data_IF_445680158612
#
_entry.id   IF_445680158612
#
_cell.length_a   1.000
_cell.length_b   1.000
_cell.length_c   1.000
_cell.angle_alpha   90.00
_cell.angle_beta   90.00
_cell.angle_gamma   90.00
#
_symmetry.space_group_name_H-M   'P 1'
#
loop_
_entity.id
_entity.type
_entity.pdbx_description
1 polymer ?
#
# COMPACT_ATOMS: atom_id res chain seq x y z
N UNK A 1 21.07 -42.03 -43.96
CA UNK A 1 22.60 -42.42 -43.23
C UNK A 1 21.77 -41.35 -41.88
N UNK A 2 21.18 -41.86 -41.09
CA UNK A 2 22.26 -42.83 -39.98
C UNK A 2 23.49 -42.31 -39.14
N UNK A 3 23.17 -41.53 -38.06
CA UNK A 3 23.65 -41.55 -36.75
C UNK A 3 24.57 -41.14 -36.02
N UNK A 4 24.58 -40.75 -34.81
CA UNK A 4 24.68 -41.14 -33.64
C UNK A 4 24.52 -39.40 -32.73
N UNK A 5 23.97 -38.97 -31.73
CA UNK A 5 23.63 -39.38 -30.21
C UNK A 5 24.46 -39.39 -30.03
N UNK A 6 24.64 -38.57 -28.67
CA UNK A 6 24.74 -38.63 -27.51
C UNK A 6 24.42 -37.43 -26.63
N UNK A 7 23.75 -37.57 -25.35
CA UNK A 7 23.15 -36.44 -24.19
C UNK A 7 22.25 -35.91 -24.61
N UNK A 8 21.01 -35.64 -24.33
CA UNK A 8 20.15 -36.78 -23.05
C UNK A 8 20.02 -35.52 -22.07
N UNK A 9 18.93 -35.82 -21.18
CA UNK A 9 17.58 -35.70 -20.47
C UNK A 9 18.33 -34.69 -19.30
N UNK A 10 18.25 -33.02 -19.31
CA UNK A 10 17.58 -32.36 -18.45
C UNK A 10 16.84 -31.52 -18.24
N UNK A 11 16.10 -31.58 -18.91
CA UNK A 11 14.58 -30.66 -19.07
C UNK A 11 13.39 -30.60 -18.59
N UNK A 12 13.41 -31.68 -17.53
CA UNK A 12 12.26 -32.33 -17.40
C UNK A 12 12.49 -32.67 -15.39
N UNK A 13 13.06 -31.95 -14.75
CA UNK A 13 13.48 -32.02 -13.18
C UNK A 13 13.31 -31.07 -12.42
N UNK A 14 12.63 -30.17 -12.45
CA UNK A 14 12.19 -29.22 -12.01
C UNK A 14 10.32 -29.02 -11.64
N UNK A 15 9.85 -29.69 -12.58
CA UNK A 15 8.39 -29.70 -12.38
C UNK A 15 7.79 -30.48 -11.30
N UNK A 16 8.86 -30.88 -10.30
CA UNK A 16 8.84 -31.82 -8.99
C UNK A 16 7.54 -31.34 -8.00
N UNK A 17 6.63 -31.70 -7.57
CA UNK A 17 6.10 -31.72 -6.40
C UNK A 17 5.40 -30.20 -5.79
N UNK A 18 6.66 -29.30 -5.86
CA UNK A 18 6.69 -27.97 -5.07
C UNK A 18 5.65 -27.19 -6.00
N UNK A 19 5.59 -26.90 -7.25
CA UNK A 19 4.63 -26.33 -8.11
C UNK A 19 3.23 -26.49 -8.42
N UNK A 20 3.11 -27.86 -7.87
CA UNK A 20 2.00 -28.45 -7.22
C UNK A 20 1.30 -28.45 -6.56
N UNK A 21 1.89 -27.89 -5.28
CA UNK A 21 1.13 -27.58 -3.92
C UNK A 21 1.12 -26.36 -4.10
N UNK A 22 2.49 -24.92 -5.21
CA UNK A 22 2.26 -24.08 -5.07
C UNK A 22 0.54 -23.42 -5.70
N UNK A 23 0.65 -24.40 -6.61
CA UNK A 23 -0.71 -24.33 -8.06
C UNK A 23 -2.20 -24.57 -6.67
N UNK A 24 -2.21 -26.03 -6.38
CA UNK A 24 -2.93 -26.54 -5.66
C UNK A 24 -3.21 -25.31 -4.48
N UNK A 25 -1.96 -24.64 -3.37
CA UNK A 25 -2.05 -23.21 -2.60
C UNK A 25 -3.42 -22.42 -3.21
N UNK A 26 -2.72 -22.24 -4.30
CA UNK A 26 -3.71 -21.05 -5.33
C UNK A 26 -4.88 -21.34 -5.17
N UNK A 27 -5.48 -22.62 -5.92
CA UNK A 27 -6.55 -22.89 -6.05
C UNK A 27 -7.15 -22.89 -5.30
N UNK A 28 -7.08 -23.24 -3.75
CA UNK A 28 -7.62 -23.04 -2.67
C UNK A 28 -7.87 -21.80 -2.03
N UNK A 29 -6.51 -20.70 -2.38
CA UNK A 29 -7.46 -19.39 -1.42
C UNK A 29 -8.17 -18.78 -2.55
N UNK A 30 -8.05 -19.04 -3.68
CA UNK A 30 -8.58 -18.19 -4.78
C UNK A 30 -10.27 -18.32 -4.71
N UNK A 31 -10.24 -20.14 -4.41
CA UNK A 31 -12.15 -20.81 -3.92
C UNK A 31 -12.59 -20.20 -2.79
N UNK A 32 -11.62 -19.70 -1.65
CA UNK A 32 -11.98 -19.25 -0.23
C UNK A 32 -12.72 -17.62 -0.26
N UNK A 33 -12.38 -16.75 -1.46
CA UNK A 33 -12.17 -15.75 -1.24
C UNK A 33 -13.48 -14.99 -1.08
N UNK A 34 -14.20 -16.10 -1.95
CA UNK A 34 -16.32 -15.29 -1.93
C UNK A 34 -16.23 -15.41 -0.95
N UNK A 35 -16.13 -16.96 -0.03
CA UNK A 35 -16.67 -17.03 0.92
C UNK A 35 -16.07 -16.49 2.45
N UNK A 36 -14.94 -15.76 2.03
CA UNK A 36 -14.03 -15.39 3.03
C UNK A 36 -14.86 -13.60 3.67
N UNK A 37 -15.43 -13.41 2.38
CA UNK A 37 -16.04 -12.07 2.30
C UNK A 37 -17.85 -12.02 2.74
N UNK A 38 -18.35 -13.09 2.53
CA UNK A 38 -19.33 -13.08 3.67
C UNK A 38 -18.96 -14.00 4.93
N UNK A 39 -18.28 -14.56 5.03
CA UNK A 39 -17.58 -15.27 6.70
C UNK A 39 -17.69 -14.06 7.54
N UNK A 40 -17.16 -12.57 7.26
CA UNK A 40 -16.20 -12.21 8.37
C UNK A 40 -14.90 -12.19 8.36
N UNK A 41 -14.23 -12.81 7.28
CA UNK A 41 -12.79 -13.24 7.77
C UNK A 41 -11.86 -12.30 7.13
N UNK A 42 -12.47 -10.81 6.58
CA UNK A 42 -10.88 -10.34 6.26
C UNK A 42 -11.30 -9.37 7.72
N UNK A 43 -10.18 -8.84 8.12
CA UNK A 43 -9.93 -7.56 9.15
C UNK A 43 -8.83 -6.70 8.41
N UNK A 44 -8.77 -5.78 9.75
CA UNK A 44 -7.56 -5.12 9.42
C UNK A 44 -6.61 -4.56 10.47
N UNK A 45 -5.21 -4.49 9.96
CA UNK A 45 -4.04 -4.45 10.31
C UNK A 45 -3.89 -2.58 9.96
N UNK A 46 -3.42 -2.48 10.91
CA UNK A 46 -2.97 -0.62 10.75
C UNK A 46 -1.48 -0.56 11.18
N UNK A 47 -0.98 -0.28 10.04
CA UNK A 47 1.11 0.84 10.43
C UNK A 47 0.84 1.87 10.36
N UNK A 48 1.67 2.60 11.52
CA UNK A 48 1.78 3.75 11.79
C UNK A 48 2.75 4.68 10.28
N UNK A 49 2.19 5.68 10.18
CA UNK A 49 3.28 6.90 9.56
C UNK A 49 3.73 7.86 10.45
N UNK A 50 5.09 7.93 10.27
CA UNK A 50 5.67 8.84 11.14
C UNK A 50 5.87 10.42 10.31
N UNK A 51 6.05 10.88 11.09
CA UNK A 51 6.82 12.84 10.65
C UNK A 51 8.11 12.72 11.30
N UNK A 52 8.99 12.89 10.23
CA UNK A 52 10.43 12.52 10.67
C UNK A 52 11.02 13.88 11.25
N UNK A 53 10.36 14.93 11.52
CA UNK A 53 11.06 15.79 11.61
C UNK A 53 10.38 15.90 13.49
N UNK A 54 9.31 15.44 13.88
CA UNK A 54 8.56 15.50 14.78
C UNK A 54 8.46 14.27 15.94
N UNK A 55 9.04 13.25 14.96
CA UNK A 55 8.56 11.56 15.54
C UNK A 55 7.54 11.45 15.69
N UNK A 56 6.37 12.27 15.42
CA UNK A 56 4.92 11.86 15.96
C UNK A 56 4.18 10.57 14.35
N UNK A 57 3.28 10.09 15.09
CA UNK A 57 2.14 9.64 14.65
C UNK A 57 1.35 10.54 13.56
N UNK A 58 1.28 10.80 12.29
CA UNK A 58 0.57 11.29 11.44
C UNK A 58 -0.64 10.46 10.50
N UNK A 59 -0.24 9.30 10.49
CA UNK A 59 -1.09 8.52 9.84
C UNK A 59 -1.10 7.39 10.10
N UNK A 60 -2.16 6.54 9.58
CA UNK A 60 -1.49 4.36 9.40
C UNK A 60 -2.07 4.60 8.09
N UNK A 61 -1.96 3.39 7.68
CA UNK A 61 -2.00 2.69 6.82
C UNK A 61 -2.94 1.19 6.99
N UNK A 62 -4.25 1.51 6.57
CA UNK A 62 -5.15 0.11 6.54
C UNK A 62 -4.25 -0.59 5.67
N UNK A 63 -4.41 -2.38 6.22
CA UNK A 63 -3.02 -3.42 6.00
C UNK A 63 -4.56 -4.34 6.08
N UNK A 64 -4.94 -5.01 4.64
CA UNK A 64 -5.78 -6.16 4.65
C UNK A 64 -5.42 -7.15 5.57
N UNK A 65 -5.88 -7.89 6.20
CA UNK A 65 -5.13 -9.36 6.21
C UNK A 65 -6.73 -10.70 6.38
N UNK A 66 -6.28 -11.85 6.25
CA UNK A 66 -7.30 -12.75 6.16
C UNK A 66 -7.55 -13.48 7.15
N UNK A 67 -8.14 -13.44 7.73
CA UNK A 67 -8.47 -14.52 9.29
C UNK A 67 -9.05 -15.86 8.48
N UNK A 68 -7.88 -16.75 7.71
CA UNK A 68 -8.32 -17.95 7.54
C UNK A 68 -8.96 -18.79 8.76
N UNK A 69 -9.72 -19.86 8.56
CA UNK A 69 -10.03 -21.10 9.64
C UNK A 69 -9.41 -21.86 10.18
N UNK A 70 -8.56 -22.65 8.95
CA UNK A 70 -7.60 -23.39 8.96
C UNK A 70 -6.12 -22.57 9.44
N UNK A 71 -5.68 -21.55 8.18
CA UNK A 71 -4.36 -21.25 8.15
C UNK A 71 -4.10 -20.11 9.05
N UNK A 72 -4.95 -19.90 10.07
CA UNK A 72 -4.41 -18.56 11.00
C UNK A 72 -4.57 -17.23 9.71
N UNK A 73 -4.06 -16.05 10.33
CA UNK A 73 -4.11 -15.01 9.80
C UNK A 73 -2.78 -15.14 8.57
N UNK A 74 -3.50 -15.16 7.39
CA UNK A 74 -2.74 -15.23 5.83
C UNK A 74 -2.61 -13.69 4.91
N UNK A 75 -1.25 -13.19 5.15
CA UNK A 75 -0.59 -12.08 4.74
C UNK A 75 -1.70 -11.50 3.66
N UNK A 76 -1.52 -10.11 2.80
CA UNK A 76 -1.98 -9.73 1.98
C UNK A 76 -1.17 -10.06 0.64
N UNK A 77 0.24 -10.35 0.66
CA UNK A 77 0.70 -10.74 -0.53
C UNK A 77 0.81 -12.44 -1.41
N UNK A 78 0.06 -13.42 0.10
CA UNK A 78 -0.27 -14.09 -0.45
C UNK A 78 -1.88 -14.24 -1.21
N UNK A 79 -2.58 -13.72 -1.36
CA UNK A 79 -4.21 -13.79 -1.68
C UNK A 79 -4.23 -11.95 -2.45
N UNK A 80 -3.74 -11.08 -2.33
CA UNK A 80 -4.10 -9.99 -3.01
C UNK A 80 -4.19 -10.49 -5.13
N UNK A 81 -2.82 -10.70 -4.99
CA UNK A 81 -2.19 -10.94 -6.77
C UNK A 81 -3.85 -11.85 -7.22
N UNK A 82 -4.18 -12.84 -6.49
CA UNK A 82 -5.13 -14.20 -6.82
C UNK A 82 -6.74 -12.96 -6.78
N UNK A 83 -7.00 -12.56 -5.74
CA UNK A 83 -8.03 -11.21 -5.73
C UNK A 83 -8.11 -10.50 -6.62
N UNK A 84 -6.92 -10.03 -7.65
CA UNK A 84 -7.03 -9.11 -8.38
C UNK A 84 -7.31 -9.86 -10.08
N UNK A 85 -7.06 -11.07 -9.89
CA UNK A 85 -6.98 -11.99 -11.10
C UNK A 85 -8.48 -12.60 -11.22
N UNK A 86 -8.70 -12.42 -9.99
CA UNK A 86 -10.25 -13.28 -10.00
C UNK A 86 -11.36 -12.77 -9.81
N UNK A 87 -10.98 -11.22 -10.10
CA UNK A 87 -11.85 -10.04 -9.82
C UNK A 87 -12.41 -9.84 -8.04
N UNK A 88 -12.08 -10.84 -7.37
CA UNK A 88 -12.49 -10.39 -5.85
C UNK A 88 -12.15 -9.47 -6.03
N UNK A 89 -11.24 -8.28 -5.70
CA UNK A 89 -10.76 -7.31 -5.20
C UNK A 89 -11.30 -6.50 -5.17
N UNK A 90 -12.61 -6.29 -6.02
CA UNK A 90 -13.29 -5.49 -5.94
C UNK A 90 -13.98 -5.06 -4.99
N UNK A 91 -15.10 -6.09 -4.27
CA UNK A 91 -15.77 -6.51 -3.12
C UNK A 91 -14.81 -6.17 -2.15
N UNK A 92 -13.58 -6.92 -1.99
CA UNK A 92 -12.81 -6.60 -0.95
C UNK A 92 -12.49 -5.39 -0.31
N UNK A 93 -12.10 -4.89 -1.85
CA UNK A 93 -11.86 -3.14 -1.76
C UNK A 93 -12.43 -2.25 -0.96
N UNK A 94 -13.69 -2.40 -1.72
CA UNK A 94 -15.11 -1.84 -0.58
C UNK A 94 -15.26 -2.16 0.26
N UNK A 95 -14.92 -3.41 0.82
CA UNK A 95 -15.47 -3.62 2.19
C UNK A 95 -13.97 -3.09 3.25
N UNK A 96 -12.74 -3.29 2.62
CA UNK A 96 -11.98 -2.51 3.38
C UNK A 96 -11.75 -0.98 3.18
N UNK A 97 -12.20 -0.12 2.27
CA UNK A 97 -12.54 1.30 2.36
C UNK A 97 -14.17 1.28 3.27
N UNK A 98 -14.71 1.05 3.36
CA UNK A 98 -15.54 1.51 4.13
C UNK A 98 -15.82 0.92 5.85
N UNK A 99 -14.47 0.00 5.86
CA UNK A 99 -14.05 -0.57 7.59
C UNK A 99 -13.25 0.47 8.00
N UNK A 100 -12.17 1.32 6.65
CA UNK A 100 -10.86 1.76 6.98
C UNK A 100 -11.72 3.37 7.34
N UNK A 101 -12.80 3.59 6.58
CA UNK A 101 -13.34 4.82 7.13
C UNK A 101 -14.56 4.62 8.12
N UNK A 102 -15.25 4.03 8.76
CA UNK A 102 -15.73 3.57 9.85
C UNK A 102 -14.69 3.71 11.17
N UNK A 103 -13.69 3.00 10.83
CA UNK A 103 -12.66 3.10 12.05
C UNK A 103 -11.74 4.27 12.28
N UNK A 104 -11.79 5.08 10.87
CA UNK A 104 -10.95 6.49 10.49
C UNK A 104 -11.95 7.28 11.65
N UNK A 105 -13.30 7.68 11.74
CA UNK A 105 -14.51 8.39 12.07
C UNK A 105 -14.75 8.10 13.50
N UNK A 106 -14.22 6.32 14.20
CA UNK A 106 -13.78 6.59 15.51
C UNK A 106 -12.82 7.07 16.05
N UNK A 107 -11.45 7.56 15.21
CA UNK A 107 -10.50 7.90 16.19
C UNK A 107 -10.53 9.07 15.60
N UNK A 108 -11.80 10.01 14.45
CA UNK A 108 -11.93 11.65 14.87
C UNK A 108 -12.75 11.86 15.97
N UNK A 109 -13.57 11.07 16.68
CA UNK A 109 -14.40 11.19 17.69
C UNK A 109 -13.72 11.14 18.77
N UNK A 110 -12.36 10.36 19.08
CA UNK A 110 -11.93 9.82 19.92
C UNK A 110 -10.04 10.44 20.61
N UNK A 111 -9.77 11.08 19.59
CA UNK A 111 -8.35 11.13 19.74
C UNK A 111 -8.51 12.79 19.53
N UNK A 112 -7.61 13.79 20.17
CA UNK A 112 -7.15 15.36 19.67
C UNK A 112 -6.71 15.53 18.40
N UNK A 113 -5.91 14.40 17.64
CA UNK A 113 -5.14 14.01 16.91
C UNK A 113 -5.24 13.74 16.31
N UNK A 114 -6.52 13.20 15.49
CA UNK A 114 -6.78 12.07 14.36
C UNK A 114 -5.84 11.88 13.46
N UNK A 115 -5.57 10.36 12.92
CA UNK A 115 -4.81 10.06 11.94
C UNK A 115 -5.25 10.68 10.55
N UNK A 116 -4.68 10.80 9.64
CA UNK A 116 -5.21 10.08 8.06
C UNK A 116 -4.87 8.70 8.12
N UNK A 117 -5.99 7.77 7.87
CA UNK A 117 -6.44 6.70 7.12
C UNK A 117 -5.53 6.57 5.84
N UNK A 118 -4.58 5.50 5.42
CA UNK A 118 -4.66 5.33 4.05
C UNK A 118 -5.24 3.94 3.78
N UNK A 119 -5.72 3.84 2.43
CA UNK A 119 -5.94 2.91 1.82
C UNK A 119 -5.78 3.00 0.36
N UNK A 120 -5.27 1.14 0.19
CA UNK A 120 -4.68 0.95 -1.28
C UNK A 120 -5.37 1.01 -2.01
N UNK A 121 -5.95 1.61 -3.34
CA UNK A 121 -6.46 1.00 -4.54
C UNK A 121 -6.03 0.18 -5.24
N UNK A 122 -6.50 -0.41 -5.93
CA UNK A 122 -5.72 -1.93 -7.05
C UNK A 122 -6.32 -0.89 -8.30
N UNK A 123 -5.84 -1.39 -9.41
CA UNK A 123 -6.17 -1.03 -10.67
C UNK A 123 -7.57 -1.65 -11.23
N UNK A 124 -7.75 -2.62 -10.85
CA UNK A 124 -9.52 -2.92 -11.13
C UNK A 124 -10.64 -2.29 -10.63
N UNK A 125 -9.95 -1.75 -9.48
CA UNK A 125 -11.09 -0.79 -9.41
C UNK A 125 -11.20 0.31 -9.56
N UNK A 126 -10.41 0.82 -10.08
CA UNK A 126 -10.23 1.81 -10.75
C UNK A 126 -10.34 2.56 -12.17
N UNK A 127 -10.25 0.75 -12.79
CA UNK A 127 -10.72 0.87 -14.29
C UNK A 127 -12.08 0.35 -14.38
N UNK A 128 -12.88 -0.10 -13.16
CA UNK A 128 -14.35 0.09 -13.39
C UNK A 128 -15.18 1.37 -13.52
N UNK A 129 -14.18 2.45 -12.78
CA UNK A 129 -14.85 4.27 -13.14
C UNK A 129 -15.97 4.44 -12.15
N UNK A 130 -16.32 3.49 -11.14
CA UNK A 130 -17.08 4.35 -9.88
C UNK A 130 -16.06 4.41 -8.70
N UNK A 131 -15.25 4.58 -8.90
CA UNK A 131 -14.61 4.55 -7.45
C UNK A 131 -14.51 6.02 -6.73
N UNK A 132 -15.03 7.02 -7.04
CA UNK A 132 -15.31 8.09 -6.98
C UNK A 132 -16.74 8.04 -5.93
N UNK A 133 -18.03 6.97 -6.75
CA UNK A 133 -19.09 7.21 -6.28
C UNK A 133 -18.87 6.14 -4.88
N UNK A 134 -17.49 4.86 -5.03
CA UNK A 134 -17.54 4.25 -3.66
C UNK A 134 -17.02 4.91 -2.60
N UNK A 135 -15.82 5.68 -3.04
CA UNK A 135 -15.19 6.79 -1.81
C UNK A 135 -16.49 7.89 -1.16
N UNK A 136 -17.48 8.44 -2.23
CA UNK A 136 -18.14 9.09 -1.88
C UNK A 136 -19.43 8.91 -0.81
N UNK A 137 -19.56 7.26 -1.34
CA UNK A 137 -20.09 6.55 -0.27
C UNK A 137 -19.57 6.28 0.91
N UNK A 138 -18.47 5.81 1.29
CA UNK A 138 -18.34 5.10 2.34
C UNK A 138 -17.63 6.34 3.34
N UNK A 139 -17.34 7.73 2.98
CA UNK A 139 -16.97 9.08 3.56
C UNK A 139 -18.91 9.27 4.21
N UNK A 140 -19.85 9.29 3.31
CA UNK A 140 -20.68 9.72 3.59
C UNK A 140 -21.49 8.91 4.86
N UNK A 141 -21.26 7.26 4.70
CA UNK A 141 -22.02 6.35 5.66
C UNK A 141 -21.42 6.37 6.85
N UNK A 142 -19.88 6.98 6.69
CA UNK A 142 -19.54 6.70 7.68
C UNK A 142 -19.48 7.94 8.73
N UNK A 143 -19.26 9.38 8.21
CA UNK A 143 -19.26 10.33 8.88
C UNK A 143 -17.51 10.91 8.80
N UNK A 144 -16.20 10.36 8.07
CA UNK A 144 -15.33 10.28 8.27
C UNK A 144 -14.88 11.72 7.35
N UNK A 145 -14.31 13.01 7.72
CA UNK A 145 -13.89 14.22 7.06
C UNK A 145 -12.74 13.39 6.12
N UNK A 146 -13.49 13.85 4.89
CA UNK A 146 -12.51 13.47 3.52
C UNK A 146 -11.36 13.98 3.76
N UNK A 147 -10.41 14.86 4.09
CA UNK A 147 -9.20 14.85 4.61
C UNK A 147 -8.23 13.92 5.83
N UNK A 148 -8.85 13.19 6.42
CA UNK A 148 -8.52 11.92 6.90
C UNK A 148 -8.69 10.33 6.31
N UNK A 149 -9.06 10.31 5.18
CA UNK A 149 -8.69 9.64 4.19
C UNK A 149 -7.64 9.55 3.10
N UNK A 150 -6.53 9.12 2.91
CA UNK A 150 -5.95 8.74 2.25
C UNK A 150 -6.04 7.70 0.94
N UNK A 151 -5.85 7.45 -0.14
CA UNK A 151 -6.22 6.89 -1.05
C UNK A 151 -4.56 6.75 -1.83
N UNK A 152 -4.49 5.63 -1.62
CA UNK A 152 -2.74 5.13 -2.56
C UNK A 152 -3.11 4.38 -3.92
N UNK A 153 -2.35 4.81 -4.94
CA UNK A 153 -2.32 4.27 -6.19
C UNK A 153 -0.97 3.87 -6.66
N UNK A 154 -0.90 2.77 -7.06
CA UNK A 154 0.65 2.08 -7.67
C UNK A 154 0.60 3.03 -9.01
N UNK A 155 1.84 3.19 -9.36
CA UNK A 155 2.21 3.72 -10.63
C UNK A 155 1.64 2.86 -12.08
N UNK A 156 1.63 1.64 -11.91
CA UNK A 156 0.54 0.95 -12.91
C UNK A 156 -0.32 1.92 -13.17
N UNK A 157 -1.44 2.25 -12.30
CA UNK A 157 -2.93 2.26 -12.41
C UNK A 157 -2.49 3.94 -13.61
N UNK A 158 -1.79 4.28 -13.14
CA UNK A 158 -1.68 5.97 -13.73
C UNK A 158 -1.50 5.59 -15.18
N UNK A 159 -0.81 4.75 -15.70
CA UNK A 159 -0.40 4.53 -16.70
C UNK A 159 -1.33 3.85 -17.89
N UNK A 160 -2.23 3.35 -17.69
CA UNK A 160 -3.58 2.65 -18.57
C UNK A 160 -3.90 3.56 -19.45
N UNK A 161 -4.70 4.91 -19.28
CA UNK A 161 -5.82 5.90 -18.87
C UNK A 161 -5.79 6.87 -18.73
N UNK A 162 -4.63 7.69 -18.92
CA UNK A 162 -4.26 8.97 -18.96
C UNK A 162 -5.45 9.72 -18.38
N UNK A 163 -6.09 9.75 -19.74
CA UNK A 163 -7.25 11.03 -19.26
C UNK A 163 -8.42 10.67 -18.09
N UNK A 164 -8.66 9.18 -18.32
CA UNK A 164 -10.08 8.94 -17.32
C UNK A 164 -9.01 9.23 -15.94
N UNK A 165 -7.88 8.61 -15.66
CA UNK A 165 -7.22 8.34 -14.31
C UNK A 165 -7.18 9.45 -13.85
N UNK A 166 -6.99 10.77 -14.70
CA UNK A 166 -6.68 12.50 -14.07
C UNK A 166 -8.50 13.02 -14.27
N UNK A 167 -9.35 12.50 -14.50
CA UNK A 167 -10.90 12.82 -14.46
C UNK A 167 -11.17 12.43 -12.76
N UNK A 168 -10.80 11.02 -12.81
CA UNK A 168 -11.05 10.50 -11.14
C UNK A 168 -10.43 11.37 -10.53
N UNK A 169 -9.60 11.41 -10.42
CA UNK A 169 -8.35 11.98 -9.36
C UNK A 169 -8.68 12.99 -9.20
N UNK A 170 -9.21 14.27 -10.53
CA UNK A 170 -9.81 15.48 -9.88
C UNK A 170 -11.23 15.30 -9.12
N UNK A 171 -11.75 14.30 -9.95
CA UNK A 171 -12.86 13.97 -8.45
C UNK A 171 -12.72 13.70 -7.18
N UNK A 172 -11.62 13.14 -7.29
CA UNK A 172 -11.74 12.46 -5.98
C UNK A 172 -11.16 13.69 -5.03
N UNK A 173 -10.22 14.44 -5.32
CA UNK A 173 -9.47 16.06 -4.89
C UNK A 173 -10.68 17.14 -4.43
N UNK A 174 -11.46 16.98 -5.53
CA UNK A 174 -13.17 17.77 -5.11
C UNK A 174 -13.40 17.24 -4.26
N UNK A 175 -14.04 15.99 -3.50
CA UNK A 175 -14.05 15.69 -2.75
C UNK A 175 -13.81 15.88 -1.05
N UNK A 176 -12.37 16.35 -1.21
CA UNK A 176 -10.93 16.33 -0.24
C UNK A 176 -10.20 15.45 0.04
N UNK A 177 -10.66 14.54 -0.01
CA UNK A 177 -9.56 13.05 0.18
C UNK A 177 -8.24 13.26 -0.14
N UNK A 178 -7.23 12.64 0.58
CA UNK A 178 -5.95 12.84 0.25
C UNK A 178 -5.70 12.09 -0.94
N UNK A 179 -4.24 12.00 -1.63
CA UNK A 179 -4.05 10.78 -2.66
C UNK A 179 -2.57 10.94 -2.59
N UNK A 180 -2.04 9.38 -2.50
CA UNK A 180 -0.79 9.70 -2.66
C UNK A 180 -0.21 8.59 -4.07
N UNK A 181 0.76 8.59 -4.77
CA UNK A 181 1.56 7.47 -5.30
C UNK A 181 2.48 6.42 -4.57
N UNK A 182 1.97 5.07 -5.06
CA UNK A 182 2.55 4.03 -4.42
C UNK A 182 3.72 3.55 -5.20
N UNK A 183 4.86 2.57 -4.73
CA UNK A 183 5.73 2.11 -5.29
C UNK A 183 6.39 3.24 -6.26
N UNK A 184 6.50 4.00 -5.87
CA UNK A 184 7.28 5.15 -7.21
C UNK A 184 8.54 4.88 -7.42
N UNK A 185 9.02 4.73 -8.71
CA UNK A 185 10.31 4.54 -9.11
C UNK A 185 10.66 3.02 -9.46
N UNK A 186 10.03 2.13 -9.30
CA UNK A 186 9.54 0.86 -9.77
C UNK A 186 9.16 0.45 -11.28
N UNK A 187 8.62 1.87 -11.66
CA UNK A 187 7.60 1.77 -13.51
C UNK A 187 8.62 2.94 -13.95
N UNK A 188 8.25 3.11 -15.34
CA UNK A 188 8.37 4.09 -16.32
C UNK A 188 7.25 5.27 -16.52
N UNK A 189 7.22 6.14 -15.12
CA UNK A 189 6.38 7.09 -15.21
C UNK A 189 7.25 8.32 -16.01
N UNK A 190 6.12 8.90 -16.58
CA UNK A 190 6.66 10.49 -17.24
C UNK A 190 6.34 11.81 -16.05
N UNK A 191 7.51 11.72 -16.01
CA UNK A 191 7.34 13.12 -14.74
C UNK A 191 6.73 14.31 -15.52
N UNK A 192 6.06 14.36 -16.94
CA UNK A 192 5.28 15.45 -17.54
C UNK A 192 4.05 14.97 -17.12
N UNK A 193 3.28 13.94 -17.07
CA UNK A 193 2.19 13.04 -16.06
C UNK A 193 2.18 13.91 -15.26
N UNK A 194 3.09 13.48 -13.91
CA UNK A 194 3.28 13.43 -12.67
C UNK A 194 2.55 14.76 -12.09
N UNK A 195 2.83 15.66 -12.97
CA UNK A 195 2.71 17.18 -12.46
C UNK A 195 1.22 17.41 -12.84
N UNK A 196 0.13 16.50 -13.58
CA UNK A 196 -0.76 17.24 -14.36
C UNK A 196 -1.54 16.05 -13.38
N UNK A 197 -1.40 15.01 -11.81
CA UNK A 197 -1.70 14.28 -11.18
C UNK A 197 -1.83 15.26 -10.04
N UNK A 198 -3.26 15.51 -9.51
CA UNK A 198 -3.83 16.18 -8.26
C UNK A 198 -3.39 15.12 -7.04
N UNK A 199 -1.82 14.93 -6.43
CA UNK A 199 -1.64 13.96 -6.16
C UNK A 199 -0.89 14.92 -4.24
N UNK A 200 -1.38 14.43 -3.21
CA UNK A 200 -0.55 15.08 -2.03
C UNK A 200 0.77 14.64 -2.02
N UNK A 201 1.43 13.10 -1.97
CA UNK A 201 2.30 12.41 -1.61
C UNK A 201 2.67 11.34 -2.44
N UNK A 202 4.29 11.40 -2.50
CA UNK A 202 5.14 9.94 -3.03
C UNK A 202 5.75 9.09 -2.02
N UNK A 203 5.38 7.94 -2.31
CA UNK A 203 5.33 6.84 -1.65
C UNK A 203 6.68 6.10 -2.31
N UNK A 204 8.07 6.14 -1.34
CA UNK A 204 9.11 5.33 -1.84
C UNK A 204 9.12 4.16 -1.32
N UNK A 205 9.24 3.50 -2.52
CA UNK A 205 9.38 1.63 -2.51
C UNK A 205 10.24 1.22 -1.17
N UNK A 206 9.79 0.05 -0.41
CA UNK A 206 10.85 -0.74 0.33
C UNK A 206 12.64 -1.34 -0.19
N UNK A 207 12.13 -1.19 -1.45
CA UNK A 207 13.54 -1.83 -2.15
C UNK A 207 14.56 -0.67 -2.41
N UNK A 208 14.44 0.39 -2.49
CA UNK A 208 14.78 1.70 -2.55
C UNK A 208 15.70 1.70 -1.42
N UNK A 209 14.83 1.35 -0.10
CA UNK A 209 15.44 2.29 0.84
C UNK A 209 15.99 0.85 1.56
N UNK A 210 15.74 -0.06 1.53
CA UNK A 210 16.64 -1.35 1.89
C UNK A 210 18.17 -1.07 1.22
N UNK A 211 18.03 -0.88 -0.08
CA UNK A 211 19.33 -1.32 -0.98
C UNK A 211 20.50 0.20 -0.46
N UNK A 212 19.54 1.45 0.31
CA UNK A 212 19.93 2.82 0.03
C UNK A 212 21.33 3.38 1.10
N UNK A 213 21.84 2.05 1.83
CA UNK A 213 22.90 1.99 3.06
C UNK A 213 23.62 1.13 1.81
N UNK A 214 23.18 0.64 1.02
CA UNK A 214 24.42 -0.77 0.55
C UNK A 214 25.30 0.03 -0.36
N UNK A 215 25.41 1.05 -1.13
CA UNK A 215 26.23 1.86 -1.94
C UNK A 215 25.85 3.13 -1.85
N UNK A 216 26.67 3.73 -2.73
CA UNK A 216 26.14 5.28 -3.75
C UNK A 216 24.81 5.07 -4.23
N UNK A 217 24.94 4.30 -5.09
CA UNK A 217 23.56 4.36 -6.30
C UNK A 217 22.55 4.53 -5.87
N UNK A 218 22.21 3.56 -4.56
CA UNK A 218 20.86 3.58 -3.89
C UNK A 218 20.20 5.19 -3.18
N UNK A 219 21.64 5.21 -2.12
CA UNK A 219 21.53 6.78 -1.84
C UNK A 219 20.48 7.94 -2.78
N UNK A 220 21.52 7.79 -4.18
CA UNK A 220 21.90 9.12 -4.95
C UNK A 220 20.26 8.80 -5.51
N UNK A 221 19.20 7.69 -5.89
CA UNK A 221 18.49 7.45 -6.24
C UNK A 221 17.04 7.89 -4.95
N UNK A 222 17.13 7.59 -4.39
CA UNK A 222 16.43 7.68 -2.82
C UNK A 222 16.37 9.44 -2.59
N UNK A 223 17.46 10.26 -2.98
CA UNK A 223 17.78 11.42 -3.00
C UNK A 223 17.03 12.07 -3.99
N UNK A 224 16.95 11.67 -5.16
CA UNK A 224 16.39 12.23 -6.42
C UNK A 224 14.95 12.42 -6.43
N UNK A 225 14.50 11.01 -5.62
CA UNK A 225 13.03 10.89 -5.68
C UNK A 225 12.54 12.31 -4.21
N UNK A 226 13.10 12.03 -3.29
CA UNK A 226 12.52 13.41 -1.99
C UNK A 226 12.83 14.30 -3.02
N UNK A 227 13.98 14.71 -3.86
CA UNK A 227 13.98 16.55 -4.59
C UNK A 227 13.20 16.38 -5.31
N UNK A 228 12.52 15.51 -5.89
CA UNK A 228 11.46 15.21 -7.02
C UNK A 228 9.94 15.56 -5.96
N UNK A 229 9.59 14.79 -5.60
CA UNK A 229 8.66 15.02 -4.36
C UNK A 229 8.80 16.71 -4.04
N UNK A 230 9.41 17.32 -3.79
CA UNK A 230 9.47 18.51 -3.13
C UNK A 230 9.37 19.57 -3.89
N UNK A 231 10.00 19.35 -5.35
CA UNK A 231 9.94 20.07 -6.75
C UNK A 231 8.62 20.28 -7.01
N UNK A 232 7.27 19.47 -6.56
CA UNK A 232 6.29 19.09 -7.00
C UNK A 232 5.36 19.53 -6.10
N UNK A 233 5.96 20.00 -5.37
CA UNK A 233 5.34 20.39 -3.82
C UNK A 233 4.47 18.89 -3.18
N UNK A 234 5.17 18.13 -3.16
CA UNK A 234 4.38 16.79 -2.80
C UNK A 234 5.23 16.26 -1.45
N UNK A 235 4.73 15.71 -0.62
CA UNK A 235 5.20 14.96 0.95
C UNK A 235 5.77 13.87 0.50
N UNK A 236 7.08 13.42 0.84
CA UNK A 236 7.47 12.30 0.52
C UNK A 236 7.48 11.23 1.50
N UNK A 237 7.39 10.06 1.59
CA UNK A 237 7.39 9.19 3.13
C UNK A 237 7.84 8.23 2.31
N UNK A 238 9.16 7.45 2.96
CA UNK A 238 9.83 6.26 3.13
C UNK A 238 9.27 4.78 3.77
N UNK A 239 8.91 3.86 2.75
CA UNK A 239 8.43 2.56 3.65
C UNK A 239 9.74 1.41 3.82
N UNK A 240 9.32 0.57 3.86
CA UNK A 240 9.97 -0.18 4.88
C UNK A 240 11.57 0.24 5.73
N UNK A 241 11.01 1.25 6.59
CA UNK A 241 12.57 1.69 7.33
C UNK A 241 12.34 0.74 8.32
N UNK A 242 13.54 -0.07 8.48
CA UNK A 242 13.97 -1.04 9.75
C UNK A 242 15.05 -0.72 10.15
N UNK A 243 16.00 0.21 10.27
CA UNK A 243 17.16 0.81 11.40
C UNK A 243 16.84 2.17 11.12
N UNK A 244 18.04 2.33 12.63
CA UNK A 244 17.83 3.81 12.91
C UNK A 244 18.77 4.07 11.98
N UNK A 245 19.35 3.55 11.27
CA UNK A 245 20.60 4.11 9.90
C UNK A 245 19.94 4.65 8.88
N UNK A 246 18.82 4.17 8.60
CA UNK A 246 17.94 3.99 7.79
C UNK A 246 17.03 5.57 7.62
N UNK A 247 16.57 5.44 8.96
CA UNK A 247 15.98 6.72 9.70
C UNK A 247 16.99 7.94 9.38
N UNK A 248 17.39 7.69 10.15
CA UNK A 248 19.11 9.10 9.80
C UNK A 248 19.09 9.62 8.62
N UNK A 249 19.46 8.19 7.70
CA UNK A 249 19.47 8.77 6.27
C UNK A 249 18.31 9.80 5.95
N UNK A 250 17.46 9.30 5.92
CA UNK A 250 15.95 9.63 4.94
C UNK A 250 16.12 11.05 6.04
N UNK A 251 15.94 11.44 7.07
CA UNK A 251 15.84 12.60 7.74
C UNK A 251 17.10 13.78 7.09
N UNK A 252 18.13 12.95 7.10
CA UNK A 252 19.29 13.96 6.77
C UNK A 252 19.38 14.36 5.36
N UNK A 253 18.12 13.48 4.34
CA UNK A 253 18.06 13.82 2.92
C UNK A 253 16.49 14.66 3.09
N UNK A 254 16.02 15.04 4.16
CA UNK A 254 15.01 15.65 4.00
C UNK A 254 13.64 14.74 3.48
N UNK A 255 13.51 14.09 3.94
CA UNK A 255 12.26 12.95 3.56
C UNK A 255 11.30 13.54 4.94
N UNK A 256 10.04 13.70 4.80
CA UNK A 256 9.36 14.13 5.34
C UNK A 256 8.75 12.97 5.99
N UNK A 257 8.43 11.69 6.13
CA UNK A 257 7.31 10.83 6.71
C UNK A 257 8.07 9.80 6.21
N UNK A 258 7.95 8.69 7.63
CA UNK A 258 8.48 7.21 7.28
C UNK A 258 7.36 6.21 7.91
N UNK A 259 7.10 4.95 7.09
CA UNK A 259 6.43 3.84 7.81
C UNK A 259 7.77 2.64 7.72
N UNK A 260 7.74 2.12 8.53
CA UNK A 260 8.23 0.89 8.65
C UNK A 260 8.65 0.11 10.23
N UNK A 261 8.96 -1.55 10.07
CA UNK A 261 9.37 -1.83 10.94
C UNK A 261 10.58 -1.61 12.06
N UNK A 262 11.04 -0.41 12.32
CA UNK A 262 11.92 0.18 13.05
C UNK A 262 10.51 0.65 13.72
N UNK A 263 9.42 1.41 13.97
CA UNK A 263 8.42 1.76 14.54
C UNK A 263 7.40 1.33 15.02
N UNK A 264 6.71 0.08 14.58
CA UNK A 264 5.90 -0.71 14.05
C UNK A 264 6.18 -1.53 13.37
N UNK A 265 5.46 -3.15 13.14
CA UNK A 265 4.75 -3.84 12.23
C UNK A 265 3.03 -3.17 12.31
N UNK A 266 2.55 -3.79 11.26
CA UNK A 266 1.48 -3.44 10.58
C UNK A 266 0.47 -4.17 11.93
N UNK A 267 -0.38 -3.93 12.95
CA UNK A 267 -0.81 -4.38 14.33
C UNK A 267 -2.78 -4.44 14.74
N UNK A 268 -3.19 -5.14 14.87
CA UNK A 268 -4.78 -5.00 14.86
C UNK A 268 -5.52 -3.39 15.75
N UNK A 269 -6.40 -3.17 15.55
CA UNK A 269 -7.16 -1.90 15.85
C UNK A 269 -6.81 -1.54 17.50
N UNK A 270 -6.99 -2.43 18.51
CA UNK A 270 -6.81 -2.13 19.67
C UNK A 270 -4.83 -1.54 20.29
N UNK A 271 -4.32 -2.18 19.39
CA UNK A 271 -2.76 -2.01 19.56
C UNK A 271 -2.63 -0.70 18.98
N UNK A 272 -3.08 -0.63 17.83
CA UNK A 272 -2.48 0.99 16.92
C UNK A 272 -3.35 2.42 17.78
N UNK A 273 -4.85 1.75 18.36
CA UNK A 273 -5.09 2.83 18.68
C UNK A 273 -4.18 3.16 20.27
N UNK A 274 -3.74 2.52 21.44
CA UNK A 274 -2.91 2.43 21.67
C UNK A 274 -1.21 3.26 21.68
N UNK A 275 -1.23 3.12 20.33
CA UNK A 275 0.04 4.09 19.77
C UNK A 275 -0.47 5.21 19.48
N UNK A 276 -1.43 5.64 18.75
CA UNK A 276 -1.79 6.64 18.45
C UNK A 276 -2.24 7.82 19.90
N UNK A 277 -2.60 7.34 20.73
CA UNK A 277 -2.94 7.57 22.50
C UNK A 277 -1.53 8.01 22.95
N UNK A 278 -0.60 7.46 22.96
CA UNK A 278 0.29 7.39 23.80
C UNK A 278 2.19 8.10 23.07
N UNK A 279 1.66 7.81 21.80
CA UNK A 279 2.70 7.63 20.35
C UNK A 279 3.93 6.36 20.51
N UNK A 280 4.99 6.51 19.63
CA UNK A 280 5.81 5.68 19.62
C UNK A 280 7.18 6.25 20.06
N UNK A 281 7.94 5.84 20.88
CA UNK A 281 9.36 5.77 21.49
C UNK A 281 10.00 5.88 20.10
N UNK A 282 11.03 7.00 20.11
CA UNK A 282 12.02 7.05 18.82
C UNK A 282 12.74 5.89 19.35
N UNK A 283 13.36 4.80 18.50
CA UNK A 283 14.08 3.50 19.06
C UNK A 283 15.61 4.23 19.05
N UNK A 284 16.34 4.17 19.25
CA UNK A 284 17.64 4.72 19.97
C UNK A 284 18.51 4.37 18.24
#
# INVERSE_FOLDING_TARGET
MGSAKEAGRNTYRFFSHDMNADMLEQIRLTGGLASALRNHEFLLHYQPQIDLATGRIIGVEALVRWQHPTDGLVPPGKFIALAERSGHIVPIGEWVLNEACRQGRIWQDRLPRPPVVAVNLSALQFKRGNVLELVSTALAASGLEPARLELELTESILLQDVEATIKALHGLKALGVKLSIDDFGTGYSSLSYLKQLAVDKLKIDQSFVRDMLAGDDGASIVRAVIQLGHNLQLAVIAEGVETAAERDFLEKSGCDEAQGYLYSRPVPVDQVSRLLEQGIERPA
#
